data_IF_295318344347
#
_entry.id   IF_295318344347
#
_cell.length_a   1.000
_cell.length_b   1.000
_cell.length_c   1.000
_cell.angle_alpha   90.00
_cell.angle_beta   90.00
_cell.angle_gamma   90.00
#
_symmetry.space_group_name_H-M   'P 1'
#
loop_
_entity.id
_entity.type
_entity.pdbx_description
1 polymer ?
#
# COMPACT_ATOMS: atom_id res chain seq x y z
N UNK A 1 39.26 24.57 11.02
CA UNK A 1 38.62 23.77 11.92
C UNK A 1 36.91 24.02 11.63
N UNK A 2 35.87 23.87 10.97
CA UNK A 2 35.76 21.98 10.56
C UNK A 2 35.27 22.32 9.38
N UNK A 3 35.78 21.69 8.04
CA UNK A 3 35.21 21.77 6.97
C UNK A 3 34.60 19.97 7.15
N UNK A 4 33.35 20.08 7.72
CA UNK A 4 32.63 18.60 7.84
C UNK A 4 32.47 17.93 6.33
N UNK A 5 33.10 16.93 6.58
CA UNK A 5 32.95 15.92 5.52
C UNK A 5 31.82 15.45 5.39
N UNK A 6 30.84 16.64 4.06
CA UNK A 6 29.76 15.93 4.23
C UNK A 6 29.50 14.69 3.25
N UNK A 7 29.81 13.62 3.99
CA UNK A 7 29.83 12.56 3.65
C UNK A 7 28.91 12.51 3.02
N UNK A 8 28.14 12.07 1.48
CA UNK A 8 27.28 12.00 0.72
C UNK A 8 26.54 10.67 0.78
N UNK A 9 26.47 10.25 2.08
CA UNK A 9 25.44 9.02 2.76
C UNK A 9 24.31 9.23 1.00
N UNK A 10 24.58 8.07 0.56
CA UNK A 10 23.47 7.56 -0.22
C UNK A 10 22.45 7.37 0.13
N UNK A 11 21.12 8.53 -0.01
CA UNK A 11 20.09 8.72 0.95
C UNK A 11 19.06 7.73 0.70
N UNK A 12 19.96 6.19 1.08
CA UNK A 12 19.33 4.84 1.43
C UNK A 12 17.62 5.16 1.85
N UNK A 13 17.84 5.32 2.74
CA UNK A 13 16.41 5.81 3.82
C UNK A 13 15.25 6.32 2.93
N UNK A 14 15.47 7.37 1.85
CA UNK A 14 14.20 8.10 1.05
C UNK A 14 14.11 6.93 0.16
N UNK A 15 14.45 6.36 -0.34
CA UNK A 15 14.34 4.82 -1.26
C UNK A 15 13.24 3.97 -0.50
N UNK A 16 13.70 4.00 0.61
CA UNK A 16 12.73 2.90 1.78
C UNK A 16 11.37 3.48 2.08
N UNK A 17 11.57 4.60 2.47
CA UNK A 17 9.98 5.57 2.66
C UNK A 17 9.15 5.62 1.62
N UNK A 18 9.76 5.94 0.60
CA UNK A 18 8.79 5.99 -0.84
C UNK A 18 8.15 4.63 -0.82
N UNK A 19 9.49 3.22 -0.92
CA UNK A 19 8.48 2.01 -1.10
C UNK A 19 6.87 1.56 -0.15
N UNK A 20 8.04 2.13 1.21
CA UNK A 20 6.88 1.86 1.96
C UNK A 20 5.46 2.66 1.72
N UNK A 21 5.41 3.69 1.62
CA UNK A 21 3.89 4.80 1.09
C UNK A 21 3.70 4.09 -0.43
N UNK A 22 4.44 3.35 -1.06
CA UNK A 22 3.67 2.94 -2.63
C UNK A 22 3.22 1.90 -1.79
N UNK A 23 3.44 0.85 -0.70
CA UNK A 23 3.29 -0.55 -0.78
C UNK A 23 2.13 -0.35 0.20
N UNK A 24 2.23 1.05 1.31
CA UNK A 24 0.96 1.24 2.00
C UNK A 24 -0.53 1.58 1.00
N UNK A 25 -0.06 2.24 0.86
CA UNK A 25 -1.26 2.82 -1.13
C UNK A 25 -1.73 1.98 -1.27
N UNK A 26 -1.18 0.48 -2.04
CA UNK A 26 -1.42 -0.19 -2.84
C UNK A 26 -2.44 -1.48 -2.18
N UNK A 27 -1.75 -2.00 -0.67
CA UNK A 27 -2.02 -3.11 0.23
C UNK A 27 -3.38 -2.08 0.92
N UNK A 28 -3.80 -0.92 1.17
CA UNK A 28 -4.81 -0.69 2.13
C UNK A 28 -6.14 -1.10 1.62
N UNK A 29 -6.56 -1.06 0.00
CA UNK A 29 -7.68 -1.62 -0.06
C UNK A 29 -7.98 -3.22 0.20
N UNK A 30 -6.69 -3.67 0.08
CA UNK A 30 -6.46 -5.10 0.29
C UNK A 30 -7.06 -5.80 1.25
N UNK A 31 -6.29 -4.66 2.46
CA UNK A 31 -6.51 -5.54 4.17
C UNK A 31 -7.78 -4.75 4.59
N UNK A 32 -8.80 -3.73 4.11
CA UNK A 32 -9.93 -3.61 4.19
C UNK A 32 -10.94 -4.47 3.65
N UNK A 33 -10.47 -5.14 2.34
CA UNK A 33 -11.84 -5.94 2.19
C UNK A 33 -10.87 -7.39 2.87
N UNK A 34 -9.89 -7.89 3.21
CA UNK A 34 -9.90 -8.77 3.93
C UNK A 34 -9.97 -8.75 5.32
N UNK A 35 -10.71 -7.69 5.78
CA UNK A 35 -11.22 -7.29 7.29
C UNK A 35 -12.76 -7.51 7.24
N UNK A 36 -12.81 -7.21 5.99
CA UNK A 36 -14.57 -7.44 5.63
C UNK A 36 -15.17 -8.94 5.88
N UNK A 37 -14.64 -9.71 5.08
CA UNK A 37 -14.92 -10.92 5.04
C UNK A 37 -14.04 -11.44 5.89
N UNK A 38 -13.34 -11.19 6.61
CA UNK A 38 -13.08 -12.49 8.23
C UNK A 38 -13.76 -11.60 9.30
N UNK A 39 -13.88 -10.62 9.25
CA UNK A 39 -15.74 -10.10 10.39
C UNK A 39 -16.88 -10.90 9.70
N UNK A 40 -17.42 -10.56 9.00
CA UNK A 40 -17.93 -11.40 7.91
C UNK A 40 -18.68 -13.08 8.49
N UNK A 41 -17.30 -13.91 8.49
CA UNK A 41 -17.19 -15.18 8.25
C UNK A 41 -17.15 -15.21 9.73
N UNK A 42 -16.59 -14.78 10.63
CA UNK A 42 -16.75 -14.77 12.26
C UNK A 42 -18.22 -14.54 12.90
N UNK A 43 -19.05 -13.86 11.85
CA UNK A 43 -20.18 -13.53 11.89
C UNK A 43 -21.54 -14.79 11.66
N UNK A 44 -20.75 -14.86 11.15
CA UNK A 44 -21.60 -16.10 9.59
C UNK A 44 -22.44 -15.10 8.81
N UNK A 45 -22.20 -14.44 8.43
CA UNK A 45 -23.04 -13.24 7.36
C UNK A 45 -22.43 -13.37 6.27
N UNK A 46 -23.33 -13.20 5.30
CA UNK A 46 -22.76 -13.15 3.83
C UNK A 46 -22.40 -11.47 3.43
N UNK A 47 -21.81 -10.68 3.15
CA UNK A 47 -21.43 -9.79 2.56
C UNK A 47 -21.30 -9.42 1.05
N UNK A 48 -21.81 -8.55 0.42
CA UNK A 48 -21.81 -8.69 -1.03
C UNK A 48 -21.28 -7.50 -1.05
N UNK A 49 -21.21 -7.02 -2.18
CA UNK A 49 -20.37 -5.72 -3.04
C UNK A 49 -21.78 -4.90 -3.81
N UNK A 50 -22.66 -5.74 -4.24
CA UNK A 50 -23.66 -4.96 -4.76
C UNK A 50 -24.88 -4.22 -3.92
N UNK A 51 -24.79 -4.81 -2.83
CA UNK A 51 -26.06 -4.17 -1.63
C UNK A 51 -25.93 -4.39 -0.49
N UNK A 52 -25.96 -3.93 0.58
CA UNK A 52 -25.47 -4.04 2.13
C UNK A 52 -26.73 -4.75 2.62
N UNK A 53 -26.02 -5.53 2.93
CA UNK A 53 -26.58 -6.88 3.59
C UNK A 53 -26.50 -6.97 5.13
N UNK A 54 -28.04 -7.17 5.60
CA UNK A 54 -27.57 -6.71 7.26
C UNK A 54 -26.99 -7.95 7.87
N UNK A 55 -26.25 -7.61 8.94
CA UNK A 55 -25.08 -8.57 9.57
C UNK A 55 -25.33 -8.22 10.99
N UNK A 56 -25.72 -8.85 11.68
CA UNK A 56 -25.95 -8.27 13.62
C UNK A 56 -24.71 -9.27 13.72
N UNK A 57 -24.02 -8.15 14.39
CA UNK A 57 -22.75 -8.85 15.24
C UNK A 57 -23.46 -8.17 16.97
N UNK A 58 -23.63 -9.17 17.94
CA UNK A 58 -24.32 -8.55 19.15
C UNK A 58 -25.72 -8.22 18.23
N UNK A 59 -25.52 -6.96 18.89
CA UNK A 59 -27.29 -6.37 18.96
C UNK A 59 -27.09 -5.03 18.09
N UNK A 60 -25.69 -5.44 16.96
CA UNK A 60 -25.89 -3.38 16.46
C UNK A 60 -25.38 -4.35 15.03
N UNK A 61 -26.26 -3.58 13.91
CA UNK A 61 -26.30 -3.52 12.98
C UNK A 61 -24.73 -2.85 12.02
N UNK A 62 -24.10 -3.96 11.82
CA UNK A 62 -22.63 -4.04 11.06
C UNK A 62 -22.73 -3.78 9.85
N UNK A 63 -23.81 -4.22 9.00
CA UNK A 63 -23.85 -4.16 7.36
C UNK A 63 -23.89 -3.30 6.36
N UNK A 64 -24.36 -2.03 6.80
CA UNK A 64 -23.84 -0.71 6.63
C UNK A 64 -22.55 -0.58 6.47
N UNK A 65 -21.48 -1.12 7.56
CA UNK A 65 -20.12 -0.76 7.29
C UNK A 65 -19.37 -1.77 6.86
N UNK A 66 -19.17 -2.78 7.14
CA UNK A 66 -19.01 -3.70 6.13
C UNK A 66 -18.94 -4.09 4.74
N UNK A 67 -20.12 -3.27 4.38
CA UNK A 67 -20.73 -3.11 3.07
C UNK A 67 -19.84 -2.09 2.31
N UNK A 68 -19.25 -0.84 2.91
CA UNK A 68 -18.52 0.24 2.74
C UNK A 68 -17.33 0.28 2.84
N UNK A 69 -16.73 -0.72 3.98
CA UNK A 69 -15.30 -1.48 3.89
C UNK A 69 -14.98 -2.83 2.82
N UNK A 70 -15.38 -2.70 2.27
CA UNK A 70 -16.04 -4.27 0.83
C UNK A 70 -16.01 -3.25 -0.56
N UNK A 71 -16.68 -2.20 -0.42
CA UNK A 71 -16.84 -1.68 -1.81
C UNK A 71 -15.53 -0.44 -1.65
N UNK A 72 -14.70 -0.54 -0.86
CA UNK A 72 -13.43 0.33 -0.92
C UNK A 72 -12.29 -0.67 -1.61
N UNK A 73 -12.75 -1.71 -1.15
CA UNK A 73 -11.91 -3.18 -2.41
C UNK A 73 -11.55 -2.91 -3.74
N UNK A 74 -12.60 -1.69 -4.26
CA UNK A 74 -12.74 -1.82 -5.51
C UNK A 74 -11.97 -0.47 -5.93
N UNK A 75 -11.41 0.68 -5.03
CA UNK A 75 -10.17 0.91 -5.58
C UNK A 75 -8.97 0.22 -5.63
N UNK A 76 -8.84 -1.38 -5.16
CA UNK A 76 -7.61 -1.76 -6.04
C UNK A 76 -7.61 -1.90 -7.33
N UNK A 77 -8.65 -1.95 -8.14
CA UNK A 77 -8.67 -1.58 -9.50
C UNK A 77 -7.95 -0.58 -9.93
N UNK A 78 -7.46 0.75 -9.72
CA UNK A 78 -6.94 1.84 -10.04
C UNK A 78 -5.88 1.64 -9.07
N UNK A 79 -5.81 1.10 -7.99
CA UNK A 79 -4.32 1.13 -6.89
C UNK A 79 -3.54 0.65 -7.26
N UNK A 80 -3.96 -1.17 -7.84
CA UNK A 80 -2.89 -2.04 -8.26
C UNK A 80 -2.03 -1.91 -9.53
N UNK A 81 -3.05 -1.26 -10.89
CA UNK A 81 -2.06 -0.29 -11.61
C UNK A 81 -1.08 0.67 -11.37
N UNK A 82 -1.90 1.81 -10.47
CA UNK A 82 -0.83 2.46 -10.12
C UNK A 82 0.38 2.61 -8.79
N UNK A 83 -0.28 1.04 -8.34
CA UNK A 83 1.28 0.62 -7.35
C UNK A 83 2.06 0.24 -8.43
N UNK A 84 2.21 -0.61 -8.96
CA UNK A 84 2.80 -1.42 -10.26
C UNK A 84 3.52 -0.25 -10.71
N UNK A 85 2.89 0.61 -11.64
CA UNK A 85 3.46 2.03 -11.82
C UNK A 85 4.44 2.57 -11.19
N UNK A 86 4.55 2.96 -9.78
CA UNK A 86 4.97 3.43 -8.98
C UNK A 86 6.39 2.65 -8.67
N UNK A 87 6.00 1.57 -8.07
CA UNK A 87 7.10 0.70 -8.29
C UNK A 87 7.95 0.54 -9.34
N UNK A 88 7.63 0.65 -10.70
CA UNK A 88 8.86 0.92 -11.92
C UNK A 88 9.59 1.69 -11.60
N UNK A 89 8.39 2.70 -11.44
CA UNK A 89 9.51 4.48 -11.45
C UNK A 89 10.35 4.38 -10.55
N UNK A 90 10.30 4.10 -9.40
CA UNK A 90 11.13 3.67 -8.08
C UNK A 90 12.18 3.02 -8.35
N UNK A 91 11.92 1.67 -8.73
CA UNK A 91 13.17 0.68 -8.94
C UNK A 91 14.17 1.31 -10.54
N UNK A 92 13.48 2.13 -11.73
CA UNK A 92 14.21 2.48 -12.22
C UNK A 92 15.19 3.94 -11.74
N UNK A 93 14.45 4.57 -10.93
CA UNK A 93 15.16 6.02 -9.98
C UNK A 93 16.26 5.12 -9.14
N UNK A 94 15.58 4.17 -8.09
CA UNK A 94 17.29 3.27 -7.80
C UNK A 94 18.34 2.59 -8.92
N UNK A 95 17.52 2.05 -9.61
CA UNK A 95 18.67 1.52 -10.65
C UNK A 95 19.64 2.60 -11.31
N UNK A 96 19.13 3.79 -11.91
CA UNK A 96 19.84 4.69 -12.06
C UNK A 96 20.57 5.36 -11.61
N UNK A 97 20.70 5.54 -10.22
CA UNK A 97 21.26 6.23 -9.47
C UNK A 97 22.22 5.04 -8.71
N UNK A 98 22.17 3.62 -8.65
CA UNK A 98 23.22 2.95 -8.61
C UNK A 98 23.90 2.69 -9.37
N UNK A 99 23.62 2.54 -10.54
CA UNK A 99 24.69 2.56 -11.81
C UNK A 99 25.83 3.81 -12.16
N UNK A 100 25.19 4.90 -11.67
CA UNK A 100 25.73 6.42 -11.80
C UNK A 100 26.93 5.98 -10.80
N UNK A 101 26.39 5.42 -9.13
CA UNK A 101 27.45 5.04 -8.34
C UNK A 101 28.61 4.55 -8.83
N UNK A 102 28.06 3.18 -9.57
CA UNK A 102 29.27 2.61 -10.11
C UNK A 102 30.20 2.69 -11.15
N UNK A 103 29.79 3.71 -11.91
CA UNK A 103 30.56 3.91 -13.21
C UNK A 103 31.24 5.42 -12.20
N UNK A 104 31.00 5.98 -11.23
CA UNK A 104 32.08 7.10 -10.26
C UNK A 104 33.38 6.46 -9.62
N UNK A 105 32.77 4.72 -9.34
CA UNK A 105 34.13 4.06 -8.58
C UNK A 105 35.37 3.25 -9.32
N UNK A 106 34.78 3.67 -10.82
CA UNK A 106 35.71 3.00 -11.87
C UNK A 106 36.69 3.53 -12.56
N UNK A 107 36.48 4.98 -12.11
CA UNK A 107 36.88 6.17 -12.77
C UNK A 107 37.87 6.72 -11.61
#
# INVERSE_FOLDING_TARGET
>A
MSEAIQQRKFPWLRYWIALLVIALLALWPLLSVLLTYTIADYAGCSVNEGMPQPCMIGDTNWGGTLYTMGVMGWLMIGTIPLGFCAVLIWALALLTNYLSWRKRKAL
#
